data_IF_775160273996
#
_entry.id   IF_775160273996
#
_cell.length_a   1.000
_cell.length_b   1.000
_cell.length_c   1.000
_cell.angle_alpha   90.00
_cell.angle_beta   90.00
_cell.angle_gamma   90.00
#
_symmetry.space_group_name_H-M   'P 1'
#
loop_
_entity.id
_entity.type
_entity.pdbx_description
1 polymer ?
#
# COMPACT_ATOMS: atom_id res chain seq x y z
N UNK A 1 -11.98 -12.31 11.66
CA UNK A 1 -11.87 -12.91 10.39
C UNK A 1 -10.84 -11.71 10.08
N UNK A 2 -9.76 -11.80 8.85
CA UNK A 2 -8.95 -11.36 8.38
C UNK A 2 -9.20 -10.93 7.07
N UNK A 3 -9.05 -9.84 6.50
CA UNK A 3 -9.42 -9.57 5.05
C UNK A 3 -8.03 -8.99 4.45
N UNK A 4 -8.04 -9.52 3.33
CA UNK A 4 -7.22 -9.23 2.70
C UNK A 4 -7.98 -8.28 1.48
N UNK A 5 -6.37 -7.25 1.11
CA UNK A 5 -7.01 -6.30 -0.04
C UNK A 5 -5.48 -5.87 -0.89
N UNK A 6 -6.35 -6.07 -1.86
CA UNK A 6 -5.26 -5.22 -3.29
C UNK A 6 -5.46 -3.46 -3.35
N UNK A 7 -4.53 -3.17 -3.24
CA UNK A 7 -3.95 -1.82 -2.82
C UNK A 7 -3.40 -1.23 -4.33
N UNK A 8 -4.20 -0.43 -5.00
CA UNK A 8 -3.41 0.50 -6.09
C UNK A 8 -3.45 1.93 -5.42
N UNK A 9 -1.83 1.98 -5.58
CA UNK A 9 -1.56 3.22 -5.09
C UNK A 9 -0.22 3.88 -5.45
N UNK A 10 -0.26 5.49 -5.66
CA UNK A 10 0.81 6.22 -6.04
C UNK A 10 2.17 6.81 -5.04
N UNK A 11 3.22 6.07 -5.55
CA UNK A 11 4.44 6.58 -5.06
C UNK A 11 4.59 7.44 -5.43
N UNK A 12 5.54 8.57 -4.52
CA UNK A 12 6.49 10.01 -4.86
C UNK A 12 7.35 9.28 -5.64
N UNK A 13 7.85 10.47 -6.46
CA UNK A 13 9.50 9.45 -6.73
C UNK A 13 9.94 11.26 -7.05
N UNK A 14 11.12 11.12 -6.63
CA UNK A 14 11.87 12.36 -7.19
C UNK A 14 11.92 12.80 -9.07
N UNK A 15 11.25 13.85 -9.16
CA UNK A 15 11.39 14.68 -10.77
C UNK A 15 13.07 15.00 -10.77
N UNK A 16 13.49 15.36 -9.80
CA UNK A 16 15.33 15.69 -10.45
C UNK A 16 16.20 15.44 -9.05
N UNK A 17 17.30 14.84 -9.80
CA UNK A 17 18.28 14.70 -8.77
C UNK A 17 19.36 16.18 -8.63
N UNK A 18 19.11 17.40 -9.38
CA UNK A 18 19.81 17.99 -9.48
C UNK A 18 19.04 19.82 -9.18
N UNK A 19 19.66 20.45 -9.25
CA UNK A 19 19.18 21.56 -9.55
C UNK A 19 18.50 21.69 -11.34
N UNK A 20 17.40 22.36 -11.17
CA UNK A 20 16.70 22.20 -12.99
C UNK A 20 15.82 23.47 -12.53
N UNK A 21 15.92 24.03 -13.79
CA UNK A 21 14.72 25.20 -14.01
C UNK A 21 13.31 24.95 -14.09
N UNK A 22 12.66 25.62 -13.74
CA UNK A 22 10.90 24.82 -13.48
C UNK A 22 10.69 24.47 -14.85
N UNK A 23 10.75 25.14 -15.64
CA UNK A 23 9.78 25.16 -17.24
C UNK A 23 10.90 24.03 -17.73
N UNK A 24 11.95 23.49 -17.18
CA UNK A 24 12.42 22.30 -18.23
C UNK A 24 12.04 20.97 -16.72
N UNK A 25 10.82 21.34 -15.88
CA UNK A 25 10.27 20.06 -14.99
C UNK A 25 9.50 19.33 -15.92
N UNK A 26 9.91 18.09 -16.22
CA UNK A 26 8.52 17.15 -17.30
C UNK A 26 7.52 15.98 -16.08
N UNK A 27 6.54 16.28 -16.26
CA UNK A 27 5.38 15.75 -15.57
C UNK A 27 5.27 14.33 -16.25
N UNK A 28 5.88 13.14 -15.62
CA UNK A 28 5.80 12.13 -15.82
C UNK A 28 4.79 11.47 -15.73
N UNK A 29 3.80 12.06 -14.66
CA UNK A 29 2.61 10.97 -14.33
C UNK A 29 2.88 10.48 -12.89
N UNK A 30 1.88 9.30 -12.23
CA UNK A 30 2.03 8.92 -11.01
C UNK A 30 2.50 7.04 -11.70
N UNK A 31 3.49 6.98 -10.40
CA UNK A 31 3.75 6.00 -11.05
C UNK A 31 3.07 4.84 -9.84
N UNK A 32 2.26 4.27 -10.57
CA UNK A 32 1.38 3.18 -9.80
C UNK A 32 1.91 1.66 -9.21
N UNK A 33 1.35 1.24 -7.82
CA UNK A 33 1.97 0.40 -7.12
C UNK A 33 0.88 -0.39 -7.56
N UNK A 34 1.13 -1.28 -7.43
CA UNK A 34 -0.49 -2.81 -6.70
C UNK A 34 0.12 -3.47 -6.12
N UNK A 35 -0.53 -3.56 -4.42
CA UNK A 35 0.35 -4.31 -3.61
C UNK A 35 -0.60 -5.01 -3.01
N UNK A 36 -0.44 -6.23 -2.30
CA UNK A 36 -2.04 -7.25 -2.06
C UNK A 36 -1.19 -7.46 -0.62
N UNK A 37 -2.21 -7.57 0.13
CA UNK A 37 -1.77 -8.17 1.72
C UNK A 37 -2.60 -8.07 2.39
N UNK A 38 -2.40 -8.50 4.22
CA UNK A 38 -3.13 -8.92 4.83
C UNK A 38 -3.60 -7.72 5.82
N UNK A 39 -4.81 -6.75 5.87
CA UNK A 39 -4.70 -5.66 6.74
C UNK A 39 -4.81 -5.59 8.52
N UNK A 40 -4.30 -4.83 8.52
CA UNK A 40 -3.54 -4.92 10.01
C UNK A 40 -4.50 -3.46 10.20
N UNK A 41 -5.53 -3.73 11.08
CA UNK A 41 -6.13 -2.36 12.00
C UNK A 41 -5.46 -1.71 12.50
N UNK A 42 -5.82 -0.25 12.70
CA UNK A 42 -5.23 0.40 13.80
C UNK A 42 -4.90 -0.09 14.83
N UNK A 43 -5.45 -0.25 15.19
CA UNK A 43 -5.34 -0.99 16.87
C UNK A 43 -4.51 -2.42 17.31
N UNK A 44 -3.96 -2.88 15.65
CA UNK A 44 -3.75 -4.16 15.74
C UNK A 44 -2.39 -4.46 15.02
N UNK A 45 -1.27 -3.27 15.05
CA UNK A 45 -0.08 -3.40 14.29
C UNK A 45 -0.52 -2.43 13.26
N UNK A 46 -1.35 -1.90 12.56
CA UNK A 46 -1.67 -0.47 12.03
C UNK A 46 -0.88 0.75 12.25
N UNK A 47 -1.34 1.99 11.44
CA UNK A 47 -0.75 3.45 12.07
C UNK A 47 -2.06 3.62 11.32
N UNK A 48 -2.40 5.32 12.51
CA UNK A 48 -3.25 6.28 11.64
C UNK A 48 -2.71 6.67 10.21
N UNK A 49 -3.74 6.84 9.74
CA UNK A 49 -3.78 7.96 8.10
C UNK A 49 -2.89 6.88 7.09
N UNK A 50 -2.72 5.48 7.24
CA UNK A 50 -2.56 4.76 6.54
C UNK A 50 -3.00 3.39 6.35
N UNK A 51 -3.25 2.47 5.34
CA UNK A 51 -3.43 1.34 5.12
C UNK A 51 -2.46 0.15 5.68
N UNK A 52 -2.44 -0.40 6.22
CA UNK A 52 -1.19 -1.39 6.38
C UNK A 52 -1.34 -2.34 6.36
N UNK A 53 -0.46 -3.12 5.32
CA UNK A 53 -1.01 -4.62 4.74
C UNK A 53 0.36 -5.62 5.39
N UNK A 54 0.19 -6.70 6.00
CA UNK A 54 1.27 -7.49 6.38
C UNK A 54 1.12 -8.71 5.53
N UNK A 55 2.48 -9.18 4.97
CA UNK A 55 2.86 -10.34 3.99
C UNK A 55 2.57 -11.55 5.06
N UNK A 56 2.79 -11.87 6.08
CA UNK A 56 2.22 -12.82 6.72
C UNK A 56 1.66 -12.85 8.13
N UNK A 57 0.90 -13.12 9.05
CA UNK A 57 0.09 -13.29 10.08
C UNK A 57 0.97 -14.75 10.92
N UNK A 58 1.81 -14.59 12.00
CA UNK A 58 1.38 -15.88 12.89
C UNK A 58 1.22 -15.67 14.03
N UNK A 59 -0.17 -15.67 14.72
CA UNK A 59 -0.71 -15.74 15.87
C UNK A 59 -0.65 -13.65 15.96
N UNK A 60 -0.10 -13.23 17.22
CA UNK A 60 0.22 -11.88 17.43
C UNK A 60 1.97 -11.52 16.68
N UNK A 61 2.48 -12.54 15.68
CA UNK A 61 3.54 -11.84 14.47
C UNK A 61 3.29 -11.67 13.29
N UNK A 62 4.00 -10.32 13.00
CA UNK A 62 3.52 -9.92 11.80
C UNK A 62 5.03 -9.89 10.76
N UNK A 63 4.84 -9.91 9.58
CA UNK A 63 6.06 -10.20 8.42
C UNK A 63 5.60 -9.32 7.40
N UNK A 64 6.64 -8.44 7.58
CA UNK A 64 6.72 -7.26 5.80
C UNK A 64 5.67 -6.44 5.70
N UNK A 65 5.37 -5.16 6.78
CA UNK A 65 4.27 -4.53 6.94
C UNK A 65 4.16 -3.71 5.89
N UNK A 66 3.91 -3.29 4.74
CA UNK A 66 3.66 -1.69 4.57
C UNK A 66 2.83 -1.21 5.00
N UNK A 67 2.91 0.08 5.06
CA UNK A 67 2.45 1.04 5.92
C UNK A 67 2.28 2.12 4.12
N UNK A 68 0.41 2.33 3.85
CA UNK A 68 0.21 3.34 2.49
C UNK A 68 -0.33 4.29 3.14
N UNK A 69 0.03 5.44 2.60
CA UNK A 69 -0.77 6.59 3.12
C UNK A 69 -2.22 6.65 2.50
N UNK A 70 -3.17 6.75 3.17
CA UNK A 70 -4.57 7.06 2.83
C UNK A 70 -4.53 7.83 1.69
N UNK A 71 -3.94 9.27 1.42
CA UNK A 71 -4.21 10.04 0.70
C UNK A 71 -3.57 9.83 -0.69
N UNK A 72 -2.68 8.66 -0.64
CA UNK A 72 -1.61 7.96 -1.92
C UNK A 72 -2.47 6.76 -2.73
N UNK A 73 -3.61 6.74 -2.08
CA UNK A 73 -4.51 5.07 -2.54
C UNK A 73 -5.18 6.22 -3.54
N UNK A 74 -5.54 5.05 -4.77
CA UNK A 74 -6.21 5.82 -5.59
C UNK A 74 -7.35 4.60 -5.97
N UNK A 75 -6.69 3.35 -5.91
CA UNK A 75 -8.38 2.24 -5.65
C UNK A 75 -7.80 1.10 -4.50
N UNK A 76 -8.64 0.52 -3.77
CA UNK A 76 -8.91 -0.70 -2.74
C UNK A 76 -9.60 -1.47 -3.00
N UNK A 77 -9.05 -2.49 -3.46
CA UNK A 77 -10.32 -4.03 -3.43
C UNK A 77 -10.27 -5.09 -2.11
N UNK A 78 -11.26 -5.10 -1.41
CA UNK A 78 -11.11 -6.75 -0.67
C UNK A 78 -10.90 -7.42 -1.31
N UNK A 79 -10.40 -8.64 -1.38
CA UNK A 79 -10.50 -9.90 -1.80
C UNK A 79 -11.13 -11.26 -1.54
N UNK A 80 -11.56 -11.76 -2.03
CA UNK A 80 -12.50 -12.76 -1.63
C UNK A 80 -11.73 -14.33 -1.90
N UNK A 81 -11.86 -15.14 -1.38
CA UNK A 81 -11.09 -16.59 -1.68
C UNK A 81 -12.55 -17.78 -1.63
N UNK A 82 -12.75 -18.34 -2.99
CA UNK A 82 -13.49 -18.87 -2.97
C UNK A 82 -13.25 -20.63 -2.99
N UNK A 83 -13.34 -21.78 -2.56
CA UNK A 83 -13.54 -22.83 -2.94
C UNK A 83 -12.13 -23.30 -1.84
N UNK A 84 -11.61 -22.54 -1.07
CA UNK A 84 -10.26 -23.17 -0.56
C UNK A 84 -10.49 -24.31 0.52
N UNK A 85 -9.54 -25.17 -0.13
CA UNK A 85 -10.18 -26.40 0.82
C UNK A 85 -9.51 -26.62 2.19
N UNK A 86 -10.17 -27.40 2.58
CA UNK A 86 -9.52 -27.08 4.40
C UNK A 86 -8.95 -28.50 4.64
#
# INVERSE_FOLDING_TARGET
>A
MRTLLLVEWADAHDGTETWTAIDDLVDDGEVIITSIGIQLDEDNGGKKGHVALAQSIDGDHVDNVLYVPVGMIRKMTALQFDGVAQ
#
